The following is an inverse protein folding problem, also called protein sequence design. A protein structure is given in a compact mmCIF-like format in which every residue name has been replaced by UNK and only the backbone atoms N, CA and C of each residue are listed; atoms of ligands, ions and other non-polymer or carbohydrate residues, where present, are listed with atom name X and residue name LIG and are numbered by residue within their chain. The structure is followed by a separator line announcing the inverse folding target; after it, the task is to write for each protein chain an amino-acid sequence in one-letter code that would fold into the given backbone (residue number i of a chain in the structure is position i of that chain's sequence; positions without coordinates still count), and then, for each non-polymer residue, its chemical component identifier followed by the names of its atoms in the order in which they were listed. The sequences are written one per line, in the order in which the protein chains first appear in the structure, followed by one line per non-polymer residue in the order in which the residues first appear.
data_IF_341089291358
#
_entry.id   IF_341089291358
#
_cell.length_a   1.000
_cell.length_b   1.000
_cell.length_c   1.000
_cell.angle_alpha   90.00
_cell.angle_beta   90.00
_cell.angle_gamma   90.00
#
_symmetry.space_group_name_H-M   'P 1'
#
loop_
_entity.id
_entity.type
_entity.pdbx_description
1 polymer ?
#
# COMPACT_ATOMS: atom_id res chain seq x y z
N UNK A 1 -22.07 -22.17 0.09
CA UNK A 1 -21.06 -21.44 1.31
C UNK A 1 -21.46 -20.24 1.27
N UNK A 2 -21.66 -19.07 -0.26
CA UNK A 2 -22.03 -17.51 0.12
C UNK A 2 -23.00 -17.54 0.48
N UNK A 3 -24.58 -18.50 0.43
CA UNK A 3 -25.47 -17.76 1.06
C UNK A 3 -25.61 -17.93 2.56
N UNK A 4 -24.40 -18.99 3.21
CA UNK A 4 -24.51 -18.94 4.60
C UNK A 4 -23.66 -17.67 4.64
N UNK A 5 -22.54 -17.38 3.97
CA UNK A 5 -22.03 -15.90 5.26
C UNK A 5 -22.55 -14.98 4.88
N UNK A 6 -23.73 -14.73 3.65
CA UNK A 6 -24.36 -13.50 3.72
C UNK A 6 -25.35 -13.21 4.23
N UNK A 7 -25.65 -14.58 4.64
CA UNK A 7 -27.13 -14.55 6.44
C UNK A 7 -26.30 -14.07 7.36
N UNK A 8 -24.97 -14.73 7.76
CA UNK A 8 -24.81 -14.32 9.04
C UNK A 8 -23.74 -12.55 9.08
N UNK A 9 -23.42 -12.02 7.58
CA UNK A 9 -23.53 -10.78 7.41
C UNK A 9 -24.71 -9.83 8.12
N UNK A 10 -25.63 -10.23 7.18
CA UNK A 10 -26.79 -9.64 7.65
C UNK A 10 -27.69 -9.46 9.03
N UNK A 11 -27.33 -10.64 9.61
CA UNK A 11 -27.77 -11.06 11.12
C UNK A 11 -27.09 -10.36 12.26
N UNK A 12 -25.81 -10.34 11.78
CA UNK A 12 -24.94 -9.80 12.89
C UNK A 12 -24.06 -7.91 12.34
N UNK A 13 -23.16 -7.76 13.59
CA UNK A 13 -22.21 -6.35 12.82
C UNK A 13 -21.60 -6.92 12.63
N UNK A 14 -21.14 -6.67 11.43
CA UNK A 14 -19.69 -7.23 10.27
C UNK A 14 -18.71 -6.07 10.50
N UNK A 15 -17.48 -6.39 10.15
CA UNK A 15 -16.25 -5.49 10.05
C UNK A 15 -15.45 -6.19 9.15
N UNK A 16 -15.26 -5.10 8.51
CA UNK A 16 -13.72 -5.70 7.61
C UNK A 16 -12.50 -4.75 7.30
N UNK A 17 -11.36 -5.68 7.80
CA UNK A 17 -9.74 -4.99 7.75
C UNK A 17 -9.30 -5.24 6.91
N UNK A 18 -8.78 -4.66 5.74
CA UNK A 18 -8.72 -4.15 4.61
C UNK A 18 -6.82 -4.58 4.97
N UNK A 19 -6.39 -4.37 3.96
CA UNK A 19 -4.77 -3.96 3.57
C UNK A 19 -4.39 -3.51 2.13
N UNK A 20 -3.58 -3.60 2.11
CA UNK A 20 -2.79 -2.67 0.41
C UNK A 20 -3.38 -3.91 -0.70
N UNK A 21 -3.60 -5.21 -0.29
CA UNK A 21 -4.03 -6.26 -1.16
C UNK A 21 -5.38 -5.99 -1.88
N UNK A 22 -6.09 -5.20 -1.42
CA UNK A 22 -7.58 -4.82 -1.32
C UNK A 22 -7.08 -3.92 -2.94
N UNK A 23 -6.18 -2.98 -3.08
CA UNK A 23 -6.17 -1.93 -3.66
C UNK A 23 -5.25 -2.33 -5.33
N UNK A 24 -4.58 -4.07 -5.08
CA UNK A 24 -3.38 -4.30 -6.05
C UNK A 24 -4.87 -4.27 -7.49
N UNK A 25 -5.89 -5.00 -7.39
CA UNK A 25 -6.57 -4.72 -8.87
C UNK A 25 -6.73 -3.34 -9.47
N UNK A 26 -6.21 -2.46 -8.62
CA UNK A 26 -6.77 -1.01 -8.99
C UNK A 26 -5.23 -0.63 -9.34
N UNK A 27 -4.42 -1.08 -9.38
CA UNK A 27 -2.85 -1.17 -9.98
C UNK A 27 -1.65 -0.72 -9.13
N UNK A 28 -2.37 -0.65 -7.31
CA UNK A 28 -1.39 0.15 -6.78
C UNK A 28 -0.63 -1.12 -5.93
N UNK A 29 0.44 -1.10 -5.96
CA UNK A 29 1.25 -2.39 -5.72
C UNK A 29 1.13 -2.68 -3.99
N UNK A 30 1.38 -3.81 -3.36
CA UNK A 30 1.15 -4.29 -2.31
C UNK A 30 2.41 -3.53 -1.33
N UNK A 31 2.63 -3.34 -0.35
CA UNK A 31 3.92 -3.46 0.65
C UNK A 31 5.06 -4.20 0.31
N UNK A 32 4.31 -5.86 0.30
CA UNK A 32 4.77 -7.14 0.67
C UNK A 32 4.33 -7.82 -0.82
N UNK A 33 5.13 -9.05 -1.16
CA UNK A 33 5.00 -10.31 -1.90
C UNK A 33 5.90 -10.24 -3.38
N UNK A 34 5.51 -10.59 -4.27
CA UNK A 34 5.87 -10.19 -5.35
C UNK A 34 5.46 -9.74 -6.31
N UNK A 35 6.84 -8.49 -6.81
CA UNK A 35 6.37 -7.40 -7.03
C UNK A 35 5.91 -5.59 -6.01
N UNK A 36 6.40 -6.32 -4.79
CA UNK A 36 6.19 -5.47 -3.81
C UNK A 36 6.68 -3.95 -3.46
N UNK A 37 6.54 -3.31 -2.92
CA UNK A 37 7.23 -2.31 -2.75
C UNK A 37 8.77 -2.52 -1.66
N UNK A 38 8.44 -3.26 -0.88
CA UNK A 38 10.03 -3.40 -0.04
C UNK A 38 11.04 -4.59 -0.65
N UNK A 39 10.30 -4.73 -2.02
CA UNK A 39 11.61 -5.36 -3.14
C UNK A 39 12.33 -4.86 -3.70
N UNK A 40 11.86 -3.15 -4.16
CA UNK A 40 12.80 -1.77 -4.09
C UNK A 40 12.79 -1.02 -3.70
N UNK A 41 12.12 -0.97 -2.27
CA UNK A 41 12.54 0.35 -1.17
C UNK A 41 12.77 -0.59 0.01
N UNK A 42 13.86 -0.28 1.11
CA UNK A 42 14.08 -0.81 1.85
C UNK A 42 13.06 0.05 3.39
N UNK A 43 12.41 -1.08 3.94
CA UNK A 43 11.32 -0.04 4.49
C UNK A 43 12.06 0.39 5.84
N UNK A 44 13.42 0.21 6.11
CA UNK A 44 14.33 0.41 7.07
C UNK A 44 13.80 2.04 7.24
N UNK A 45 14.72 2.65 5.68
CA UNK A 45 14.63 3.68 5.17
C UNK A 45 13.30 4.30 4.77
N UNK A 46 12.47 3.90 4.21
CA UNK A 46 10.98 4.73 3.53
C UNK A 46 10.04 4.33 4.43
N UNK A 47 9.91 3.43 5.13
CA UNK A 47 8.61 3.51 6.28
C UNK A 47 9.01 4.16 7.74
N UNK A 48 9.91 4.33 8.07
CA UNK A 48 10.61 5.08 9.65
C UNK A 48 10.98 6.42 9.22
N UNK A 49 10.37 7.14 10.24
CA UNK A 49 10.15 8.51 10.46
C UNK A 49 12.29 8.78 10.90
N UNK A 50 13.13 8.27 11.18
CA UNK A 50 14.38 8.70 11.25
C UNK A 50 15.08 8.68 9.94
N UNK A 51 14.73 7.29 9.05
CA UNK A 51 14.96 6.94 7.97
C UNK A 51 14.78 7.89 6.76
N UNK A 52 13.64 8.28 6.49
CA UNK A 52 12.84 9.24 5.86
C UNK A 52 14.12 10.37 6.20
N UNK A 53 14.38 11.35 7.32
CA UNK A 53 14.65 12.14 7.48
C UNK A 53 16.27 12.21 7.03
N UNK A 54 17.18 10.89 7.70
CA UNK A 54 18.34 11.10 7.31
C UNK A 54 18.92 10.69 5.69
N UNK A 55 17.55 10.23 5.34
CA UNK A 55 17.70 10.08 3.41
C UNK A 55 17.61 11.40 3.00
N UNK A 56 16.82 12.09 2.72
CA UNK A 56 15.90 13.48 2.99
C UNK A 56 17.43 14.75 3.26
N UNK A 57 18.09 14.52 4.19
CA UNK A 57 19.37 15.38 4.23
C UNK A 57 20.54 14.90 3.88
N UNK A 58 20.75 13.67 3.09
CA UNK A 58 21.75 13.33 2.36
C UNK A 58 21.77 13.26 0.96
N UNK A 59 20.31 12.83 1.09
CA UNK A 59 19.90 12.73 -0.72
C UNK A 59 18.92 12.74 -0.66
N UNK A 60 18.52 13.67 -0.92
CA UNK A 60 17.15 14.73 -0.89
C UNK A 60 15.94 13.86 -2.38
N UNK A 61 16.88 13.62 -3.74
CA UNK A 61 16.59 13.58 -4.38
C UNK A 61 15.86 11.88 -4.67
N UNK A 62 16.33 10.70 -3.68
CA UNK A 62 16.19 9.80 -3.50
C UNK A 62 14.53 9.49 -3.03
N UNK A 63 14.08 10.69 -2.28
CA UNK A 63 12.90 10.74 -1.70
C UNK A 63 11.93 11.04 -2.62
N UNK A 64 11.99 12.35 -3.35
CA UNK A 64 11.55 12.65 -4.62
C UNK A 64 11.42 11.72 -5.56
N UNK A 65 12.00 10.57 -5.78
CA UNK A 65 11.74 9.84 -6.84
C UNK A 65 10.85 8.74 -6.39
N UNK A 66 10.89 8.56 -5.37
CA UNK A 66 10.21 7.44 -4.10
C UNK A 66 8.76 8.01 -4.46
N UNK A 67 8.40 9.54 -4.05
CA UNK A 67 7.11 9.80 -4.19
C UNK A 67 6.49 9.89 -5.49
N UNK A 68 7.54 10.32 -7.04
CA UNK A 68 6.90 10.92 -7.96
C UNK A 68 6.40 9.64 -8.28
N UNK A 69 7.54 8.17 -8.48
CA UNK A 69 7.21 6.49 -8.64
C UNK A 69 5.85 6.23 -7.99
N UNK A 70 5.21 6.75 -6.93
CA UNK A 70 4.24 6.25 -5.99
C UNK A 70 2.68 7.35 -6.64
N UNK A 71 3.06 8.68 -6.57
CA UNK A 71 2.08 9.65 -6.94
C UNK A 71 1.54 9.18 -8.50
N UNK A 72 2.29 9.05 -9.19
CA UNK A 72 1.85 8.64 -10.78
C UNK A 72 1.22 7.32 -10.88
N UNK A 73 0.98 6.35 -9.83
CA UNK A 73 -0.19 5.10 -9.54
C UNK A 73 -1.12 5.47 -8.69
N UNK A 74 -0.83 6.37 -8.07
CA UNK A 74 -2.18 6.59 -7.03
C UNK A 74 -2.90 7.56 -7.91
N UNK A 75 -2.37 8.47 -8.88
CA UNK A 75 -3.56 9.04 -9.61
C UNK A 75 -4.20 8.68 -10.77
N UNK A 76 -3.58 7.65 -11.29
CA UNK A 76 -3.75 6.83 -12.90
C UNK A 76 -5.20 5.97 -11.93
N UNK A 77 -5.33 5.61 -10.37
CA UNK A 77 -6.22 4.14 -9.72
C UNK A 77 -7.44 4.55 -9.79
N UNK A 78 -8.15 3.41 -9.68
CA UNK A 78 -9.66 3.54 -9.56
C UNK A 78 -10.26 2.65 -8.42
N UNK A 79 -11.50 2.90 -7.86
CA UNK A 79 -12.06 1.79 -7.43
C UNK A 79 -12.23 0.62 -8.22
N UNK A 80 -11.97 -0.55 -7.42
CA UNK A 80 -11.80 -2.07 -8.12
C UNK A 80 -13.74 -1.86 -7.84
#
# INVERSE_FOLDING_TARGET
MAEKVAKLLREKKAVAFTGAGASLESGIPTFRGKGGLWEKYDPQIYATVPGILITFLKSPDKISQFFVDFYEVLLKAKPN
#
